data_IF_909843160044
#
_entry.id   IF_909843160044
#
_cell.length_a   1.000
_cell.length_b   1.000
_cell.length_c   1.000
_cell.angle_alpha   90.00
_cell.angle_beta   90.00
_cell.angle_gamma   90.00
#
_symmetry.space_group_name_H-M   'P 1'
#
loop_
_entity.id
_entity.type
_entity.pdbx_description
1 polymer ?
#
# COMPACT_ATOMS: atom_id res chain seq x y z
N UNK A 1 -1.66 -11.66 -23.19
CA UNK A 1 -1.08 -10.43 -21.91
C UNK A 1 0.11 -11.19 -21.35
N UNK A 2 1.42 -9.97 -22.03
CA UNK A 2 2.45 -10.14 -21.25
C UNK A 2 2.35 -9.30 -19.84
N UNK A 3 2.23 -10.26 -18.63
CA UNK A 3 2.08 -9.56 -17.49
C UNK A 3 3.60 -9.79 -16.94
N UNK A 4 4.02 -8.91 -16.07
CA UNK A 4 5.65 -8.53 -15.60
C UNK A 4 4.97 -9.03 -14.24
N UNK A 5 6.66 -9.55 -13.82
CA UNK A 5 6.81 -10.35 -12.56
C UNK A 5 6.07 -9.23 -11.33
N UNK A 6 6.36 -8.16 -11.78
CA UNK A 6 6.25 -6.71 -10.81
C UNK A 6 4.76 -6.53 -10.90
N UNK A 7 3.52 -6.69 -11.75
CA UNK A 7 2.32 -6.25 -11.89
C UNK A 7 1.51 -6.91 -11.08
N UNK A 8 0.09 -5.96 -10.59
CA UNK A 8 -0.98 -6.30 -10.08
C UNK A 8 -2.21 -6.37 -10.77
N UNK A 9 -2.95 -7.49 -10.69
CA UNK A 9 -4.01 -7.56 -11.66
C UNK A 9 -5.44 -7.99 -10.63
N UNK A 10 -6.29 -7.44 -10.52
CA UNK A 10 -7.38 -7.89 -9.89
C UNK A 10 -8.32 -7.21 -10.82
N UNK A 11 -9.31 -8.79 -10.61
CA UNK A 11 -10.58 -8.80 -10.86
C UNK A 11 -11.88 -9.02 -10.30
N UNK A 12 -12.73 -7.84 -10.19
CA UNK A 12 -14.20 -7.96 -9.66
C UNK A 12 -15.09 -7.75 -10.19
N UNK A 13 -16.24 -8.32 -9.39
CA UNK A 13 -17.52 -8.13 -10.40
C UNK A 13 -18.65 -7.55 -9.68
N UNK A 14 -18.68 -6.55 -10.41
CA UNK A 14 -19.83 -5.40 -9.51
C UNK A 14 -21.10 -5.24 -10.35
N UNK A 15 -22.18 -5.91 -10.25
CA UNK A 15 -23.69 -5.80 -10.92
C UNK A 15 -23.45 -5.67 -12.49
N UNK A 16 -22.96 -7.14 -12.94
CA UNK A 16 -23.20 -8.33 -14.40
C UNK A 16 -21.99 -7.45 -15.28
N UNK A 17 -20.92 -6.25 -14.74
CA UNK A 17 -19.72 -5.85 -15.19
C UNK A 17 -18.64 -6.21 -14.18
N UNK A 18 -17.77 -6.62 -15.36
CA UNK A 18 -16.12 -6.73 -14.89
C UNK A 18 -15.32 -5.63 -14.52
N UNK A 19 -14.93 -5.18 -13.29
CA UNK A 19 -13.74 -4.40 -13.23
C UNK A 19 -12.70 -4.79 -13.13
N UNK A 20 -11.24 -4.77 -13.65
CA UNK A 20 -9.80 -5.06 -13.77
C UNK A 20 -9.25 -3.54 -13.34
N UNK A 21 -8.63 -3.88 -12.34
CA UNK A 21 -7.74 -3.47 -11.95
C UNK A 21 -6.28 -3.52 -12.18
N UNK A 22 -5.81 -2.79 -13.22
CA UNK A 22 -4.32 -2.90 -13.03
C UNK A 22 -3.68 -2.12 -12.85
N UNK A 23 -2.27 -2.50 -11.77
CA UNK A 23 -1.37 -1.72 -11.28
C UNK A 23 -0.04 -2.25 -11.74
N UNK A 24 0.60 -1.34 -12.02
CA UNK A 24 1.82 -1.65 -13.06
C UNK A 24 3.14 -0.86 -12.69
N UNK A 25 4.17 -1.60 -12.19
CA UNK A 25 5.13 -1.26 -11.96
C UNK A 25 5.96 -0.50 -12.47
N UNK A 26 6.53 -0.87 -13.62
CA UNK A 26 7.30 0.07 -14.59
C UNK A 26 7.08 1.33 -15.16
N UNK A 27 7.25 2.57 -15.64
CA UNK A 27 6.55 3.73 -16.29
C UNK A 27 5.99 3.26 -17.49
N UNK A 28 6.57 2.09 -18.23
CA UNK A 28 5.66 1.49 -19.56
C UNK A 28 4.28 0.84 -19.20
N UNK A 29 3.76 1.74 -19.63
CA UNK A 29 2.02 1.35 -19.78
C UNK A 29 2.05 0.15 -21.13
N UNK A 30 1.98 -0.74 -20.20
CA UNK A 30 1.48 -1.88 -21.34
C UNK A 30 0.08 -1.53 -22.11
N UNK A 31 0.05 -1.27 -23.06
CA UNK A 31 -1.41 -1.21 -23.32
C UNK A 31 -2.39 -2.62 -23.37
N UNK A 32 -3.26 -2.60 -22.51
CA UNK A 32 -4.31 -3.67 -22.33
C UNK A 32 -5.17 -3.01 -23.27
N UNK A 33 -4.71 -3.87 -24.77
CA UNK A 33 -5.99 -3.89 -25.72
C UNK A 33 -6.61 -4.84 -25.86
N UNK A 34 -8.17 -4.13 -25.17
CA UNK A 34 -9.88 -5.07 -24.88
C UNK A 34 -10.11 -4.58 -26.09
N UNK A 35 -10.72 -6.33 -26.98
CA UNK A 35 -11.51 -5.57 -28.31
C UNK A 35 -13.25 -4.94 -27.58
N UNK A 36 -13.37 -4.02 -28.79
CA UNK A 36 -14.33 -3.06 -28.76
C UNK A 36 -15.70 -3.66 -27.98
N UNK A 37 -15.79 -5.10 -28.46
CA UNK A 37 -16.98 -5.93 -28.15
C UNK A 37 -16.96 -6.11 -26.43
N UNK A 38 -15.84 -6.93 -26.05
CA UNK A 38 -16.17 -6.55 -24.46
C UNK A 38 -16.15 -5.07 -23.35
N UNK A 39 -15.53 -3.98 -24.14
CA UNK A 39 -15.44 -3.07 -23.44
C UNK A 39 -16.90 -2.51 -22.72
N UNK A 40 -17.61 -2.44 -23.44
CA UNK A 40 -18.92 -2.56 -22.83
C UNK A 40 -19.25 -3.04 -21.15
N UNK A 41 -18.78 -4.54 -21.34
CA UNK A 41 -19.41 -5.20 -19.83
C UNK A 41 -17.81 -5.31 -19.30
N UNK A 42 -16.68 -4.27 -19.50
CA UNK A 42 -15.28 -4.45 -18.51
C UNK A 42 -15.18 -2.81 -18.45
N UNK A 43 -15.11 -2.55 -17.27
CA UNK A 43 -14.72 -1.37 -16.58
C UNK A 43 -12.83 -1.73 -16.32
N UNK A 44 -11.81 -1.26 -16.59
CA UNK A 44 -10.51 -0.78 -16.52
C UNK A 44 -9.90 0.41 -15.82
N UNK A 45 -9.56 0.03 -14.59
CA UNK A 45 -8.79 0.83 -14.02
C UNK A 45 -7.06 0.92 -13.82
N UNK A 46 -6.30 1.61 -14.28
CA UNK A 46 -5.16 1.97 -14.32
C UNK A 46 -3.86 2.80 -13.24
N UNK A 47 -3.53 2.12 -12.98
CA UNK A 47 -2.39 2.81 -11.57
C UNK A 47 -1.27 2.42 -11.84
N UNK A 48 -0.16 3.11 -11.50
CA UNK A 48 0.81 3.29 -11.48
C UNK A 48 1.00 2.54 -10.05
N UNK A 49 2.18 2.02 -9.38
CA UNK A 49 2.47 1.52 -8.37
C UNK A 49 2.97 3.03 -7.47
N UNK A 50 3.79 3.37 -8.20
CA UNK A 50 3.87 5.37 -7.72
C UNK A 50 2.41 5.88 -7.37
N UNK A 51 1.97 5.77 -8.21
CA UNK A 51 0.06 6.41 -7.93
C UNK A 51 -0.53 6.00 -6.66
N UNK A 52 -0.43 4.92 -6.43
CA UNK A 52 -0.82 4.49 -5.02
C UNK A 52 0.39 4.53 -4.15
N UNK A 53 1.86 4.61 -3.80
CA UNK A 53 2.75 5.09 -3.04
C UNK A 53 2.19 6.77 -2.86
N UNK A 54 2.17 7.52 -4.06
CA UNK A 54 1.46 9.03 -3.62
C UNK A 54 0.43 9.14 -3.19
N UNK A 55 -0.99 8.27 -3.30
CA UNK A 55 -1.86 8.08 -2.68
C UNK A 55 -1.71 7.92 -0.77
N UNK A 56 -1.37 6.94 -0.69
CA UNK A 56 -0.90 6.62 0.29
C UNK A 56 -0.10 7.79 1.21
N UNK A 57 0.75 8.40 0.50
CA UNK A 57 1.94 9.54 1.10
C UNK A 57 0.90 10.88 1.50
N UNK A 58 -0.04 11.34 0.73
CA UNK A 58 -0.95 12.00 0.63
C UNK A 58 -2.29 11.73 1.59
N UNK A 59 -2.83 10.35 2.25
CA UNK A 59 -3.37 10.11 3.42
C UNK A 59 -2.60 10.30 4.22
N UNK A 60 -1.50 9.49 4.67
CA UNK A 60 -0.35 9.80 5.87
C UNK A 60 0.15 10.66 6.09
N UNK A 61 0.33 12.06 5.51
CA UNK A 61 1.02 12.78 5.62
C UNK A 61 0.85 13.89 7.17
N UNK A 62 -0.35 13.79 7.28
CA UNK A 62 -1.06 14.67 8.74
C UNK A 62 -0.77 13.57 9.92
N UNK A 63 -0.32 12.18 9.64
CA UNK A 63 -0.61 11.19 11.23
C UNK A 63 1.19 11.93 11.77
N UNK A 64 2.54 12.30 10.86
CA UNK A 64 3.36 12.48 11.42
C UNK A 64 3.87 11.25 11.76
N UNK A 65 4.14 10.38 11.07
CA UNK A 65 4.47 8.68 11.79
C UNK A 65 5.30 8.53 10.54
N UNK A 66 6.27 7.45 11.19
CA UNK A 66 6.99 6.70 10.21
C UNK A 66 6.41 5.45 9.72
N UNK A 67 6.52 5.33 8.49
CA UNK A 67 6.05 4.09 7.86
C UNK A 67 7.06 3.67 6.45
N UNK A 68 7.03 2.42 6.23
CA UNK A 68 7.11 1.73 4.97
C UNK A 68 6.40 1.62 3.74
N UNK A 69 6.29 1.12 2.70
CA UNK A 69 5.44 0.41 2.15
C UNK A 69 6.43 -0.37 1.32
N UNK A 70 5.51 -1.99 1.02
CA UNK A 70 6.04 -2.81 0.45
C UNK A 70 4.94 -3.53 -0.11
N UNK A 71 4.98 -3.95 -1.15
CA UNK A 71 4.76 -4.98 -2.41
C UNK A 71 4.93 -6.01 -1.50
N UNK A 72 3.98 -6.93 -1.31
CA UNK A 72 3.77 -8.90 -0.75
C UNK A 72 2.84 -9.57 -1.64
N UNK A 73 3.23 -9.97 -2.95
CA UNK A 73 2.27 -10.59 -3.72
C UNK A 73 1.27 -9.82 -4.83
N UNK A 74 0.32 -10.11 -4.43
CA UNK A 74 -0.77 -8.97 -5.09
C UNK A 74 -1.21 -7.74 -3.85
N UNK A 75 -1.17 -7.58 -2.95
CA UNK A 75 -1.24 -6.77 -2.13
C UNK A 75 0.22 -5.67 -1.79
N UNK A 76 0.08 -4.24 -0.95
CA UNK A 76 0.44 -3.37 -0.83
C UNK A 76 0.18 -3.41 0.36
N UNK A 77 1.62 -3.52 1.71
CA UNK A 77 1.59 -3.62 3.27
C UNK A 77 2.16 -2.39 3.57
N UNK A 78 1.18 -1.33 4.07
CA UNK A 78 2.13 -0.21 5.09
C UNK A 78 2.63 -0.66 6.18
N UNK A 79 3.69 -0.83 6.50
CA UNK A 79 4.26 -1.03 7.97
C UNK A 79 4.69 0.46 8.42
N UNK A 80 3.56 1.04 9.76
CA UNK A 80 4.26 1.94 10.38
C UNK A 80 4.47 1.83 12.61
N UNK A 81 5.06 2.67 12.42
CA UNK A 81 5.31 2.47 13.96
C UNK A 81 4.56 2.57 14.97
N UNK A 82 3.35 3.21 14.42
CA UNK A 82 2.33 3.38 15.58
C UNK A 82 1.22 1.92 15.27
N UNK A 83 0.87 1.57 16.38
CA UNK A 83 -0.30 0.96 16.59
C UNK A 83 -1.47 1.24 15.78
N UNK A 84 -1.97 0.49 15.21
CA UNK A 84 -3.37 0.31 14.49
C UNK A 84 -4.34 0.84 15.03
N UNK A 85 -5.01 1.74 14.77
CA UNK A 85 -6.42 2.71 15.71
C UNK A 85 -7.13 2.87 14.89
N UNK A 86 -8.29 3.63 15.08
CA UNK A 86 -9.59 3.62 13.92
C UNK A 86 -8.98 5.03 13.23
N UNK A 87 -8.21 5.67 13.29
CA UNK A 87 -7.86 6.98 12.24
C UNK A 87 -7.39 5.96 10.78
N UNK A 88 -6.09 5.13 11.56
CA UNK A 88 -5.08 4.43 10.30
C UNK A 88 -6.27 3.64 9.89
N UNK A 89 -7.32 3.00 10.46
CA UNK A 89 -8.76 2.00 9.89
C UNK A 89 -9.37 2.90 9.01
N UNK A 90 -9.95 4.09 9.02
CA UNK A 90 -10.39 4.77 8.47
C UNK A 90 -9.37 5.39 7.07
N UNK A 91 -8.25 5.55 7.13
CA UNK A 91 -7.03 5.62 6.21
C UNK A 91 -7.24 4.67 5.34
N UNK A 92 -6.83 3.36 5.40
CA UNK A 92 -6.95 2.49 4.91
C UNK A 92 -8.23 1.97 4.11
N UNK A 93 -9.53 2.49 4.93
CA UNK A 93 -10.31 1.71 4.25
C UNK A 93 -10.47 3.29 2.97
N UNK A 94 -10.41 4.24 2.93
CA UNK A 94 -10.31 5.33 2.23
C UNK A 94 -9.24 5.19 0.99
N UNK A 95 -8.31 4.60 1.26
CA UNK A 95 -7.70 4.49 0.42
C UNK A 95 -8.17 2.94 -0.49
N UNK A 96 -8.10 2.28 -0.04
CA UNK A 96 -8.80 0.85 -0.87
C UNK A 96 -10.52 1.45 -1.42
N UNK A 97 -11.09 2.02 -1.05
CA UNK A 97 -12.30 2.81 -1.40
C UNK A 97 -11.86 3.94 -2.54
N UNK A 98 -11.00 4.07 -2.89
CA UNK A 98 -10.19 4.69 -3.92
C UNK A 98 -9.77 3.88 -5.36
N UNK A 99 -9.27 3.54 -4.93
CA UNK A 99 -8.94 2.69 -5.62
C UNK A 99 -9.71 1.34 -6.51
N UNK A 100 -10.83 0.65 -5.38
CA UNK A 100 -11.83 0.17 -5.53
C UNK A 100 -13.49 0.95 -5.75
N UNK A 101 -13.87 1.02 -6.99
CA UNK A 101 -15.52 0.88 -7.05
C UNK A 101 -16.11 -0.30 -6.23
N UNK A 102 -16.06 -1.32 -6.38
CA UNK A 102 -16.95 -2.30 -5.41
C UNK A 102 -16.14 -2.21 -4.08
N UNK A 103 -17.27 -2.28 -3.04
CA UNK A 103 -16.75 -2.21 -1.58
C UNK A 103 -16.54 -3.90 -1.44
N UNK A 104 -15.76 -3.95 0.03
CA UNK A 104 -14.67 -5.30 0.80
C UNK A 104 -13.66 -5.77 -0.40
N UNK A 105 -13.17 -5.02 -1.40
CA UNK A 105 -11.92 -5.58 -2.05
C UNK A 105 -10.55 -4.88 -1.49
N UNK A 106 -9.38 -5.42 -1.19
CA UNK A 106 -8.78 -5.07 -0.16
C UNK A 106 -6.87 -5.10 -0.78
N UNK A 107 -6.45 -4.01 -1.25
CA UNK A 107 -5.04 -3.91 -1.61
C UNK A 107 -4.11 -3.61 -0.64
N UNK A 108 -4.58 -2.69 -0.10
CA UNK A 108 -3.68 -1.80 0.56
C UNK A 108 -4.20 -2.11 2.16
N UNK A 109 -3.02 -3.05 3.11
CA UNK A 109 -3.22 -3.41 4.26
C UNK A 109 -2.24 -2.50 5.25
N UNK A 110 -2.54 -2.63 6.39
CA UNK A 110 -1.93 -2.23 7.43
C UNK A 110 -1.14 -2.87 8.41
N UNK A 111 0.15 -3.40 8.63
CA UNK A 111 0.91 -3.35 9.70
C UNK A 111 1.58 -2.62 10.61
N UNK A 112 1.71 -3.44 12.03
CA UNK A 112 2.54 -2.52 13.16
C UNK A 112 3.87 -2.79 12.43
N UNK A 113 5.12 -1.93 12.45
CA UNK A 113 6.19 -2.66 12.52
C UNK A 113 6.72 -3.68 13.76
N UNK A 114 7.67 -4.57 13.32
CA UNK A 114 8.12 -5.20 14.25
C UNK A 114 8.82 -4.31 15.04
N UNK A 115 9.30 -4.43 15.93
CA UNK A 115 9.72 -3.57 17.14
C UNK A 115 11.45 -3.44 16.82
N UNK A 116 11.51 -4.85 15.58
CA UNK A 116 13.44 -5.61 15.67
C UNK A 116 13.31 -3.94 14.28
N UNK A 117 12.27 -4.29 13.25
CA UNK A 117 13.11 -3.11 12.83
C UNK A 117 12.35 -1.84 12.97
N UNK A 118 12.52 -0.98 13.90
CA UNK A 118 12.46 0.17 14.10
C UNK A 118 14.09 1.13 13.86
N UNK A 119 14.13 1.11 12.71
CA UNK A 119 15.51 2.13 13.16
C UNK A 119 16.27 2.73 14.44
N UNK A 120 17.24 2.47 14.92
CA UNK A 120 17.90 2.75 15.93
C UNK A 120 18.06 4.79 15.94
N UNK A 121 17.45 5.13 16.89
CA UNK A 121 17.91 6.69 17.38
C UNK A 121 19.77 6.52 17.79
N UNK A 122 19.93 8.10 17.62
CA UNK A 122 21.03 7.92 17.61
C UNK A 122 21.42 9.20 18.32
N UNK A 123 22.48 8.77 19.76
CA UNK A 123 22.51 10.05 21.30
C UNK A 123 24.21 9.92 20.86
N UNK A 124 24.46 10.79 20.81
CA UNK A 124 25.98 11.29 20.39
C UNK A 124 26.78 10.04 19.34
N UNK A 125 27.38 9.24 19.74
CA UNK A 125 28.11 8.38 18.66
C UNK A 125 27.32 6.73 19.44
N UNK A 126 26.94 6.95 19.80
CA UNK A 126 26.14 5.65 20.15
C UNK A 126 24.17 5.18 19.72
N UNK A 127 24.01 4.34 19.17
CA UNK A 127 22.36 3.92 18.84
C UNK A 127 22.04 3.20 19.96
N UNK A 128 20.41 3.71 19.58
CA UNK A 128 19.68 3.22 20.74
C UNK A 128 18.40 3.33 20.85
N UNK A 129 17.41 1.91 20.99
CA UNK A 129 15.95 1.50 20.52
C UNK A 129 15.01 1.77 21.67
N UNK A 130 13.77 2.58 21.79
CA UNK A 130 12.86 3.00 22.90
C UNK A 130 12.20 1.49 22.83
N UNK A 131 12.85 0.57 23.76
CA UNK A 131 11.57 -0.39 24.12
C UNK A 131 9.90 -0.56 24.97
N UNK A 132 10.03 0.36 25.23
CA UNK A 132 8.75 1.32 25.87
C UNK A 132 8.73 2.76 26.17
N UNK A 133 7.14 3.68 26.44
CA UNK A 133 8.13 5.10 26.97
C UNK A 133 9.15 5.34 27.89
N UNK A 134 9.35 4.63 28.78
CA UNK A 134 10.10 4.54 30.02
C UNK A 134 11.73 3.75 29.86
N UNK A 135 12.06 2.95 28.46
CA UNK A 135 12.79 2.13 29.12
C UNK A 135 13.59 2.59 27.55
N UNK A 136 14.49 3.08 27.38
CA UNK A 136 15.33 2.93 25.86
C UNK A 136 16.86 1.87 26.10
N UNK A 137 17.10 1.25 25.19
CA UNK A 137 17.92 0.42 25.08
C UNK A 137 18.95 0.53 24.41
N UNK A 138 20.73 1.12 24.80
CA UNK A 138 21.61 1.92 24.02
C UNK A 138 22.12 0.40 23.84
N UNK A 139 22.49 0.63 22.05
CA UNK A 139 23.15 -0.46 21.33
C UNK A 139 24.89 0.34 20.98
N UNK A 140 25.55 -0.34 21.80
CA UNK A 140 27.50 -0.04 20.85
C UNK A 140 27.44 -1.44 19.79
N UNK A 141 27.79 -1.17 19.17
CA UNK A 141 28.89 -1.63 18.23
C UNK A 141 29.86 -2.56 19.60
#
# INVERSE_FOLDING_TARGET
>A
LKINDGDIILINVLHHKKEITYIHRDDKKTLLTIPDIFRKDIAIQHFSLNDIIKLINNRFSHLLIRYSVEKSGDNIIIYGEKRRDKETDNIIKDINTTIFSAPGNTLVQYREMPYRDTPPGVYGSVNYIHLSDSHTQFTSD
#
